data_IF_315925437408
#
_entry.id   IF_315925437408
#
_cell.length_a   1.000
_cell.length_b   1.000
_cell.length_c   1.000
_cell.angle_alpha   90.00
_cell.angle_beta   90.00
_cell.angle_gamma   90.00
#
_symmetry.space_group_name_H-M   'P 1'
#
loop_
_entity.id
_entity.type
_entity.pdbx_description
1 polymer ?
#
# COMPACT_ATOMS: atom_id res chain seq x y z
N UNK A 1 33.57 -23.46 -27.64
CA UNK A 1 32.51 -22.67 -28.17
C UNK A 1 33.12 -21.32 -28.35
N UNK A 2 32.52 -20.43 -28.66
CA UNK A 2 32.76 -18.94 -28.60
C UNK A 2 32.26 -18.13 -26.80
N UNK A 3 32.77 -17.60 -26.42
CA UNK A 3 32.88 -16.76 -24.98
C UNK A 3 32.86 -15.58 -25.40
N UNK A 4 31.57 -15.28 -25.23
CA UNK A 4 30.59 -13.59 -25.62
C UNK A 4 30.44 -12.93 -24.50
N UNK A 5 32.11 -12.55 -23.95
CA UNK A 5 31.73 -11.86 -22.70
C UNK A 5 32.01 -10.21 -23.80
N UNK A 6 30.20 -9.56 -23.25
CA UNK A 6 30.90 -8.49 -23.84
C UNK A 6 31.42 -7.34 -22.47
N UNK A 7 32.48 -6.41 -22.64
CA UNK A 7 33.10 -5.93 -21.79
C UNK A 7 31.84 -5.02 -20.89
N UNK A 8 31.83 -5.18 -19.64
CA UNK A 8 31.00 -4.82 -18.28
C UNK A 8 29.76 -5.75 -18.11
N UNK A 9 29.86 -6.76 -18.20
CA UNK A 9 28.83 -8.28 -18.20
C UNK A 9 29.80 -9.54 -17.28
N UNK A 10 29.31 -9.34 -16.08
CA UNK A 10 30.15 -10.41 -15.12
C UNK A 10 29.31 -11.71 -15.12
N UNK A 11 29.24 -12.64 -15.04
CA UNK A 11 28.70 -14.03 -15.12
C UNK A 11 28.23 -14.08 -13.75
N UNK A 12 26.49 -14.08 -13.34
CA UNK A 12 26.45 -14.45 -12.03
C UNK A 12 25.84 -15.91 -11.69
N UNK A 13 26.66 -16.73 -11.17
CA UNK A 13 26.48 -17.92 -11.01
C UNK A 13 24.54 -18.46 -9.73
N UNK A 14 24.23 -19.21 -11.28
CA UNK A 14 22.88 -19.45 -10.96
C UNK A 14 22.78 -19.97 -8.98
N UNK A 15 21.95 -19.97 -8.42
CA UNK A 15 21.93 -20.85 -7.18
C UNK A 15 20.80 -21.70 -7.53
N UNK A 16 20.91 -22.89 -7.18
CA UNK A 16 19.85 -23.84 -6.81
C UNK A 16 18.79 -23.69 -5.90
N UNK A 17 19.35 -22.72 -4.77
CA UNK A 17 18.56 -22.18 -3.76
C UNK A 17 17.89 -21.09 -4.27
N UNK A 18 17.73 -20.98 -5.47
CA UNK A 18 16.84 -19.33 -5.57
C UNK A 18 15.91 -19.56 -6.71
N UNK A 19 14.74 -19.85 -6.07
CA UNK A 19 13.51 -20.42 -6.85
C UNK A 19 12.51 -19.32 -6.31
N UNK A 20 11.00 -19.11 -7.48
CA UNK A 20 10.05 -18.24 -6.99
C UNK A 20 8.95 -19.19 -6.25
N UNK A 21 8.24 -18.53 -5.55
CA UNK A 21 7.03 -18.66 -4.87
C UNK A 21 6.10 -19.18 -5.51
N UNK A 22 5.20 -20.02 -5.44
CA UNK A 22 3.71 -20.18 -6.03
C UNK A 22 3.10 -19.07 -4.91
N UNK A 23 1.85 -18.55 -5.23
CA UNK A 23 0.90 -17.91 -4.74
C UNK A 23 0.64 -18.38 -3.13
N UNK A 24 0.70 -19.65 -3.28
CA UNK A 24 0.40 -20.16 -1.90
C UNK A 24 1.55 -20.26 -0.77
N UNK A 25 2.79 -20.72 -1.22
CA UNK A 25 4.07 -20.46 -1.12
C UNK A 25 4.16 -19.21 -0.43
N UNK A 26 3.64 -17.99 -1.09
CA UNK A 26 4.30 -16.47 -0.83
C UNK A 26 3.35 -16.44 0.70
N UNK A 27 2.61 -16.71 0.65
CA UNK A 27 1.16 -16.45 1.66
C UNK A 27 1.63 -17.26 2.77
N UNK A 28 1.95 -18.51 2.96
CA UNK A 28 2.49 -19.24 3.79
C UNK A 28 3.76 -18.99 4.79
N UNK A 29 5.19 -18.17 3.72
CA UNK A 29 6.03 -17.54 4.25
C UNK A 29 6.01 -16.25 5.35
N UNK A 30 4.61 -15.71 4.80
CA UNK A 30 4.27 -14.90 5.83
C UNK A 30 3.77 -15.04 7.48
N UNK A 31 3.52 -16.53 7.50
CA UNK A 31 3.70 -17.13 8.70
C UNK A 31 5.06 -17.16 9.66
N UNK A 32 6.23 -17.28 9.04
CA UNK A 32 7.62 -17.69 9.26
C UNK A 32 7.94 -16.26 9.88
N UNK A 33 7.01 -15.80 10.66
CA UNK A 33 7.33 -14.55 11.66
C UNK A 33 7.41 -14.64 12.96
N UNK A 34 8.05 -13.61 13.53
CA UNK A 34 8.29 -13.17 15.23
C UNK A 34 6.18 -12.26 15.18
N UNK A 35 5.77 -12.58 16.21
CA UNK A 35 4.88 -12.04 16.72
C UNK A 35 4.83 -10.76 17.35
N UNK A 36 6.18 -10.12 17.40
CA UNK A 36 6.60 -8.52 17.78
C UNK A 36 7.23 -7.99 16.55
N UNK A 37 7.35 -6.87 16.37
CA UNK A 37 6.28 -5.60 16.43
C UNK A 37 4.54 -6.06 15.60
N UNK A 38 4.28 -6.90 15.00
CA UNK A 38 3.77 -7.32 14.02
C UNK A 38 3.37 -8.49 14.24
N UNK A 39 1.69 -9.06 13.46
CA UNK A 39 1.02 -10.20 13.92
C UNK A 39 1.88 -11.03 13.00
N UNK A 40 1.72 -12.48 13.50
CA UNK A 40 1.83 -13.49 12.75
C UNK A 40 0.89 -13.83 11.04
N UNK A 41 1.85 -13.78 10.20
CA UNK A 41 0.77 -14.24 8.54
C UNK A 41 0.81 -12.47 8.00
N UNK A 42 1.06 -11.56 8.54
CA UNK A 42 1.19 -9.79 8.72
C UNK A 42 0.06 -9.51 7.73
N UNK A 43 -1.60 -10.12 7.87
CA UNK A 43 -2.73 -10.00 7.40
C UNK A 43 -2.65 -10.96 6.89
N UNK A 44 -2.37 -12.40 6.45
CA UNK A 44 -2.88 -13.60 5.79
C UNK A 44 -3.30 -14.18 7.00
N UNK A 45 -4.51 -15.40 6.78
CA UNK A 45 -5.14 -15.74 7.44
C UNK A 45 -4.94 -17.60 7.22
N UNK A 46 -4.72 -18.69 7.66
CA UNK A 46 -4.74 -19.66 7.25
C UNK A 46 -6.20 -20.16 6.87
N UNK A 47 -7.43 -19.22 6.89
CA UNK A 47 -8.22 -19.37 5.34
C UNK A 47 -8.09 -19.01 4.14
N UNK A 48 -6.19 -17.78 3.75
CA UNK A 48 -6.30 -17.47 2.62
C UNK A 48 -4.88 -18.50 2.17
N UNK A 49 -4.63 -19.07 3.06
CA UNK A 49 -3.44 -20.54 2.88
C UNK A 49 -3.96 -21.06 2.11
N UNK A 50 -5.42 -21.66 2.59
CA UNK A 50 -6.42 -22.74 2.54
C UNK A 50 -7.21 -22.36 1.09
N UNK A 51 -8.02 -21.18 1.30
CA UNK A 51 -8.38 -21.35 -0.10
C UNK A 51 -7.58 -20.48 -1.63
N UNK A 52 -6.64 -20.10 -1.23
CA UNK A 52 -5.89 -19.56 -2.13
C UNK A 52 -5.78 -17.84 -2.35
N UNK A 53 -7.34 -17.53 -1.23
CA UNK A 53 -7.44 -15.81 -1.80
C UNK A 53 -6.33 -14.99 -1.00
N UNK A 54 -5.98 -13.99 -1.99
CA UNK A 54 -4.54 -13.10 -1.94
C UNK A 54 -4.81 -11.32 -1.22
N UNK A 55 -6.08 -11.86 -1.27
CA UNK A 55 -6.86 -10.40 -0.22
C UNK A 55 -7.53 -10.60 1.01
N UNK A 56 -7.34 -9.70 1.82
CA UNK A 56 -7.60 -9.62 3.44
C UNK A 56 -8.54 -8.42 3.84
N UNK A 57 -8.75 -8.48 5.07
CA UNK A 57 -9.02 -7.23 6.10
C UNK A 57 -8.53 -6.96 7.40
N UNK A 58 -8.24 -6.01 8.22
CA UNK A 58 -8.04 -6.18 9.06
C UNK A 58 -8.64 -4.87 10.11
N UNK A 59 -8.50 -4.93 11.35
CA UNK A 59 -8.95 -3.33 11.86
C UNK A 59 -7.64 -3.11 12.16
N UNK A 60 -7.14 -1.84 11.72
CA UNK A 60 -5.81 -1.28 12.20
C UNK A 60 -5.90 -0.16 13.05
N UNK A 61 -7.76 0.22 14.02
CA UNK A 61 -7.40 0.43 14.90
C UNK A 61 -8.93 0.09 15.54
N UNK A 62 -9.75 0.16 16.49
CA UNK A 62 -11.14 -0.18 16.49
C UNK A 62 -12.22 0.71 16.05
N UNK A 63 -11.73 1.84 15.70
CA UNK A 63 -12.56 2.89 14.92
C UNK A 63 -12.06 2.77 13.24
N UNK A 64 -10.69 1.90 12.23
CA UNK A 64 -10.56 2.01 11.24
C UNK A 64 -10.24 0.26 11.07
N UNK A 65 -10.90 0.11 9.65
CA UNK A 65 -10.82 -1.03 9.50
C UNK A 65 -9.88 -0.66 7.38
N UNK A 66 -8.88 -1.62 7.69
CA UNK A 66 -8.03 -1.54 6.05
C UNK A 66 -8.55 -2.68 5.45
N UNK A 67 -8.77 -2.59 3.95
CA UNK A 67 -8.76 -3.62 2.98
C UNK A 67 -7.54 -3.68 2.40
N UNK A 68 -6.82 -4.96 2.00
CA UNK A 68 -6.12 -5.16 1.03
C UNK A 68 -6.35 -5.83 -0.32
N UNK A 69 -6.21 -5.54 -1.59
CA UNK A 69 -6.65 -5.97 -2.76
C UNK A 69 -5.72 -6.64 -3.34
N UNK A 70 -6.14 -7.90 -4.63
CA UNK A 70 -4.84 -8.20 -5.15
C UNK A 70 -5.93 -8.07 -6.53
N UNK A 71 -5.10 -6.72 -7.25
CA UNK A 71 -5.44 -6.34 -8.53
C UNK A 71 -4.39 -6.62 -9.61
N UNK A 72 -3.44 -7.76 -9.30
CA UNK A 72 -2.79 -8.34 -10.61
C UNK A 72 -3.35 -9.07 -11.17
N UNK A 73 -3.13 -8.76 -12.71
CA UNK A 73 -3.43 -10.16 -13.37
C UNK A 73 -2.83 -10.90 -13.72
N UNK A 74 -3.05 -12.00 -13.76
CA UNK A 74 -2.24 -13.43 -13.92
C UNK A 74 -1.74 -13.93 -15.68
N UNK A 75 -2.52 -12.97 -16.45
CA UNK A 75 -2.63 -13.39 -17.89
C UNK A 75 -1.65 -12.53 -18.61
N UNK A 76 -1.60 -11.60 -18.73
CA UNK A 76 -0.91 -10.81 -19.34
C UNK A 76 -0.96 -8.65 -18.83
N UNK A 77 0.40 -8.38 -19.00
CA UNK A 77 0.69 -6.87 -19.30
C UNK A 77 1.31 -6.44 -17.32
N UNK A 78 1.44 -5.32 -17.33
CA UNK A 78 1.77 -4.55 -15.95
C UNK A 78 0.40 -4.32 -15.18
N UNK A 79 -0.43 -3.73 -15.99
CA UNK A 79 -1.46 -3.44 -15.47
C UNK A 79 -2.76 -4.27 -14.92
N UNK A 80 -3.53 -3.80 -13.60
CA UNK A 80 -4.78 -4.83 -13.25
C UNK A 80 -5.74 -4.57 -13.51
N UNK A 81 -6.97 -5.39 -12.75
CA UNK A 81 -8.08 -5.16 -12.59
C UNK A 81 -8.97 -5.86 -11.26
N UNK A 82 -9.99 -5.49 -10.90
CA UNK A 82 -10.55 -6.71 -9.83
C UNK A 82 -11.37 -8.02 -10.38
N UNK A 83 -11.30 -8.78 -9.78
CA UNK A 83 -12.09 -9.96 -9.83
C UNK A 83 -13.46 -9.36 -9.61
N UNK A 84 -14.35 -10.39 -10.11
CA UNK A 84 -15.73 -10.12 -9.35
C UNK A 84 -16.47 -10.81 -8.29
N UNK A 85 -15.27 -12.21 -7.89
CA UNK A 85 -15.35 -12.35 -6.44
C UNK A 85 -15.02 -11.68 -5.56
N UNK A 86 -13.62 -10.94 -5.64
CA UNK A 86 -12.98 -9.80 -4.99
C UNK A 86 -13.89 -8.98 -4.75
N UNK A 87 -14.24 -8.04 -5.83
CA UNK A 87 -15.13 -6.97 -6.03
C UNK A 87 -16.36 -6.83 -4.94
N UNK A 88 -17.27 -8.30 -4.99
CA UNK A 88 -18.83 -8.80 -4.69
C UNK A 88 -18.17 -9.17 -2.99
N UNK A 89 -17.14 -9.69 -2.19
CA UNK A 89 -16.36 -9.39 -1.41
C UNK A 89 -16.22 -8.18 -0.47
N UNK A 90 -15.11 -6.84 -0.97
CA UNK A 90 -15.53 -5.96 -1.10
C UNK A 90 -16.84 -5.18 -0.41
N UNK A 91 -17.74 -5.04 -1.52
CA UNK A 91 -18.77 -5.06 -1.21
C UNK A 91 -19.50 -5.04 -0.21
N UNK A 92 -19.52 -6.28 0.13
CA UNK A 92 -19.93 -6.81 1.61
C UNK A 92 -19.27 -6.38 2.46
N UNK A 93 -17.81 -5.93 3.12
CA UNK A 93 -17.41 -5.73 3.32
C UNK A 93 -17.54 -4.17 3.90
N UNK A 94 -18.06 -3.73 2.94
CA UNK A 94 -18.21 -2.43 3.00
C UNK A 94 -19.30 -1.59 3.32
N UNK A 95 -20.10 -2.39 3.71
CA UNK A 95 -21.73 -2.94 4.31
C UNK A 95 -21.42 -2.72 5.71
N UNK A 96 -20.69 -3.78 6.10
CA UNK A 96 -20.51 -4.11 7.24
C UNK A 96 -19.68 -3.32 8.13
N UNK A 97 -18.50 -2.59 7.46
CA UNK A 97 -17.41 -1.01 7.98
C UNK A 97 -18.35 0.25 8.19
N UNK A 98 -19.53 0.49 7.40
CA UNK A 98 -20.47 1.27 7.70
C UNK A 98 -21.81 1.50 8.36
N UNK A 99 -21.92 -0.22 8.46
CA UNK A 99 -23.08 -0.63 10.05
C UNK A 99 -22.48 -0.44 11.21
N UNK A 100 -20.78 -0.62 11.02
CA UNK A 100 -20.08 -0.71 12.44
C UNK A 100 -19.48 0.79 12.71
N UNK A 101 -19.95 1.78 11.69
CA UNK A 101 -19.56 2.92 11.92
C UNK A 101 -17.71 3.12 11.92
N UNK A 102 -17.39 2.36 11.13
CA UNK A 102 -15.25 2.36 11.00
C UNK A 102 -15.27 3.32 9.46
N UNK A 103 -14.36 4.20 9.96
CA UNK A 103 -13.71 4.78 8.46
C UNK A 103 -12.66 3.53 8.09
N UNK A 104 -12.73 3.44 6.50
CA UNK A 104 -12.13 2.28 6.00
C UNK A 104 -11.05 3.04 5.06
N UNK A 105 -9.95 2.36 4.64
CA UNK A 105 -9.04 2.63 4.06
C UNK A 105 -8.54 1.49 2.99
N UNK A 106 -8.79 1.60 2.05
CA UNK A 106 -8.15 0.69 0.42
C UNK A 106 -7.04 0.45 0.29
N UNK A 107 -6.16 -0.34 0.10
CA UNK A 107 -4.93 -1.11 -0.21
C UNK A 107 -4.86 -1.76 -1.63
N UNK A 108 -4.18 -0.99 -2.74
CA UNK A 108 -4.13 -2.12 -3.37
C UNK A 108 -2.75 -1.63 -4.64
N UNK A 109 -1.93 -2.77 -5.55
CA UNK A 109 -0.96 -2.33 -6.09
C UNK A 109 -1.37 -0.88 -7.11
N UNK A 110 -2.37 -1.53 -7.97
CA UNK A 110 -2.53 -0.84 -8.92
C UNK A 110 -3.58 0.50 -8.40
N UNK A 111 -3.25 1.66 -9.56
CA UNK A 111 -4.49 2.71 -9.00
C UNK A 111 -5.39 3.08 -10.20
N UNK A 112 -5.98 4.41 -10.25
CA UNK A 112 -7.40 4.38 -10.85
C UNK A 112 -6.75 4.59 -12.31
N UNK A 113 -5.96 4.88 -12.43
CA UNK A 113 -5.21 4.66 -14.10
C UNK A 113 -4.80 3.67 -14.61
N UNK A 114 -4.34 2.82 -13.86
CA UNK A 114 -3.27 1.40 -14.25
C UNK A 114 -4.78 0.36 -13.52
N UNK A 115 -5.75 0.54 -13.43
CA UNK A 115 -7.06 -0.79 -13.40
C UNK A 115 -7.95 -0.45 -14.49
N UNK A 116 -6.92 -1.18 -15.60
CA UNK A 116 -8.03 -1.53 -16.63
C UNK A 116 -7.90 -2.80 -17.40
N UNK A 117 -6.87 -3.43 -17.24
CA UNK A 117 -6.16 -4.99 -17.50
C UNK A 117 -7.59 -5.88 -17.55
N UNK A 118 -8.21 -6.06 -18.78
CA UNK A 118 -9.26 -7.02 -18.74
C UNK A 118 -8.96 -8.26 -19.17
N UNK A 119 -7.84 -9.02 -19.85
CA UNK A 119 -7.10 -9.80 -20.45
C UNK A 119 -7.39 -11.16 -19.27
N UNK A 120 -7.89 -11.75 -20.09
CA UNK A 120 -8.50 -13.16 -19.65
C UNK A 120 -7.89 -14.28 -19.98
N UNK A 121 -7.93 -15.72 -19.30
CA UNK A 121 -7.95 -17.10 -20.18
C UNK A 121 -9.05 -17.41 -20.72
N UNK A 122 -9.26 -17.98 -21.54
CA UNK A 122 -10.08 -18.62 -22.62
C UNK A 122 -11.24 -19.90 -21.65
N UNK A 123 -9.91 -20.41 -20.66
CA UNK A 123 -11.28 -21.41 -20.49
C UNK A 123 -11.57 -21.16 -18.69
N UNK A 124 -11.25 -19.94 -18.74
CA UNK A 124 -11.89 -19.27 -16.89
C UNK A 124 -12.01 -18.17 -17.02
N UNK A 125 -13.56 -17.41 -17.73
CA UNK A 125 -13.79 -16.33 -17.85
C UNK A 125 -14.06 -15.91 -16.40
N UNK A 126 -13.96 -15.05 -16.03
CA UNK A 126 -14.35 -13.90 -14.98
C UNK A 126 -14.57 -12.59 -15.17
N UNK A 127 -15.78 -11.94 -14.78
CA UNK A 127 -15.89 -10.68 -14.76
C UNK A 127 -14.62 -10.04 -14.33
N UNK A 128 -13.98 -8.92 -14.94
CA UNK A 128 -12.71 -8.12 -14.28
C UNK A 128 -13.42 -6.34 -14.41
N UNK A 129 -13.72 -6.21 -13.19
CA UNK A 129 -13.73 -4.68 -13.07
C UNK A 129 -12.98 -3.88 -13.43
N UNK A 130 -12.69 -2.74 -13.88
CA UNK A 130 -12.06 -1.40 -14.18
C UNK A 130 -12.26 -0.21 -12.99
N UNK A 131 -11.50 0.77 -13.10
CA UNK A 131 -11.55 2.25 -12.23
C UNK A 131 -12.58 2.43 -12.15
N UNK A 132 -13.55 2.37 -13.72
CA UNK A 132 -14.70 3.09 -13.54
C UNK A 132 -15.65 2.81 -12.37
N UNK A 133 -15.52 1.14 -12.46
CA UNK A 133 -16.64 0.47 -11.79
C UNK A 133 -16.62 0.34 -10.29
N UNK A 134 -14.75 0.63 -10.35
CA UNK A 134 -14.21 0.39 -8.74
C UNK A 134 -14.95 1.75 -8.01
N UNK A 135 -14.29 2.38 -8.74
CA UNK A 135 -14.63 4.13 -8.21
C UNK A 135 -15.98 4.19 -7.74
N UNK A 136 -16.85 4.10 -8.65
CA UNK A 136 -18.01 4.06 -8.84
C UNK A 136 -18.96 3.00 -7.65
N UNK A 137 -18.66 1.85 -7.29
CA UNK A 137 -18.97 1.21 -6.07
C UNK A 137 -18.53 1.59 -4.49
N UNK A 138 -17.49 2.43 -4.86
CA UNK A 138 -16.15 2.74 -3.29
C UNK A 138 -17.41 4.39 -3.33
N UNK A 139 -18.15 5.28 -4.41
CA UNK A 139 -18.46 5.82 -4.03
C UNK A 139 -19.64 5.92 -3.36
N UNK A 140 -20.50 4.93 -3.33
CA UNK A 140 -21.54 4.52 -2.41
C UNK A 140 -21.25 4.01 -0.90
N UNK A 141 -19.86 4.08 -0.66
CA UNK A 141 -20.04 3.86 1.23
C UNK A 141 -19.12 5.38 1.54
N UNK A 142 -20.15 6.56 2.06
CA UNK A 142 -19.35 7.28 2.75
C UNK A 142 -17.62 7.07 3.78
N UNK A 143 -18.05 6.10 4.57
CA UNK A 143 -17.19 5.69 5.61
C UNK A 143 -15.25 5.22 4.34
N UNK A 144 -15.58 5.29 3.20
CA UNK A 144 -14.39 5.29 2.75
C UNK A 144 -13.50 6.30 2.31
N UNK A 145 -13.05 6.69 3.24
CA UNK A 145 -11.96 8.16 3.18
C UNK A 145 -10.66 7.97 2.30
N UNK A 146 -9.71 6.60 2.25
CA UNK A 146 -8.65 6.77 1.46
C UNK A 146 -8.56 5.42 0.85
N UNK A 147 -7.66 5.82 -0.49
CA UNK A 147 -7.23 4.28 -1.80
C UNK A 147 -5.73 4.40 -1.43
N UNK A 148 -5.19 3.77 -1.14
CA UNK A 148 -3.77 3.97 -0.76
C UNK A 148 -2.70 2.88 -1.85
N UNK A 149 -2.79 3.40 -2.92
CA UNK A 149 -1.63 2.56 -3.68
C UNK A 149 -0.15 2.97 -4.53
N UNK A 150 -0.62 2.12 -5.30
CA UNK A 150 1.15 2.25 -6.14
C UNK A 150 1.28 2.14 -7.89
N UNK A 151 2.13 1.20 -7.80
CA UNK A 151 2.34 0.67 -9.17
C UNK A 151 2.78 1.85 -10.27
N UNK A 152 2.37 2.78 -10.41
CA UNK A 152 2.73 4.06 -11.11
C UNK A 152 4.75 4.60 -10.93
N UNK A 153 4.51 4.28 -9.61
CA UNK A 153 6.03 4.65 -8.88
C UNK A 153 6.13 6.59 -8.94
N UNK A 154 4.59 6.85 -9.00
CA UNK A 154 4.48 8.59 -8.66
C UNK A 154 4.03 9.00 -7.14
N UNK A 155 4.60 10.09 -6.96
CA UNK A 155 3.41 10.43 -5.83
C UNK A 155 2.26 11.45 -6.62
N UNK A 156 1.13 10.71 -5.97
CA UNK A 156 0.11 11.32 -6.81
C UNK A 156 -1.15 11.07 -5.85
N UNK A 157 -2.02 12.58 -5.53
CA UNK A 157 -3.10 12.47 -5.07
C UNK A 157 -4.67 13.32 -5.70
N UNK A 158 -5.19 11.81 -6.18
CA UNK A 158 -6.77 12.35 -6.78
C UNK A 158 -8.01 12.27 -5.92
N UNK A 159 -8.89 13.51 -6.16
CA UNK A 159 -10.10 13.54 -5.59
C UNK A 159 -10.90 13.03 -6.29
N UNK A 160 -11.51 11.20 -5.92
CA UNK A 160 -12.83 10.92 -6.73
C UNK A 160 -14.05 11.17 -5.39
N UNK A 161 -15.06 12.02 -6.48
CA UNK A 161 -16.50 12.43 -5.48
C UNK A 161 -17.32 12.57 -6.48
N UNK A 162 -18.58 12.23 -5.68
CA UNK A 162 -19.72 12.24 -6.32
C UNK A 162 -21.04 13.12 -5.46
N UNK A 163 -20.73 14.70 -5.49
CA UNK A 163 -21.35 15.76 -5.24
C UNK A 163 -20.64 16.29 -4.10
N UNK A 164 -21.24 16.37 -2.48
CA UNK A 164 -20.27 16.64 -1.48
C UNK A 164 -20.09 15.26 -0.97
N UNK A 165 -19.73 14.00 -1.49
CA UNK A 165 -19.25 12.89 -1.40
C UNK A 165 -17.61 12.71 -1.61
N UNK A 166 -16.89 11.68 -1.12
CA UNK A 166 -15.91 11.33 -1.92
C UNK A 166 -15.02 10.89 -1.19
N UNK A 167 -13.91 10.54 -1.86
CA UNK A 167 -12.39 9.53 -0.92
C UNK A 167 -11.42 10.43 -1.48
N UNK A 168 -10.15 10.25 -0.94
CA UNK A 168 -8.69 10.56 -1.67
C UNK A 168 -8.49 8.96 -2.09
N UNK A 169 -7.64 9.13 -3.07
CA UNK A 169 -6.54 7.97 -3.87
C UNK A 169 -5.20 8.90 -3.02
N UNK A 170 -4.30 8.02 -2.82
CA UNK A 170 -3.04 8.36 -2.69
C UNK A 170 -2.03 7.43 -3.04
N UNK A 171 -1.50 7.80 -4.35
CA UNK A 171 -0.46 6.93 -5.25
C UNK A 171 0.87 7.55 -4.26
N UNK A 172 1.62 6.49 -3.82
CA UNK A 172 3.26 7.15 -3.47
C UNK A 172 4.30 6.48 -4.50
N UNK A 173 5.61 7.07 -4.38
CA UNK A 173 6.29 7.20 -5.31
C UNK A 173 7.09 5.59 -4.83
N UNK A 174 7.75 4.75 -5.71
CA UNK A 174 8.69 3.61 -5.10
C UNK A 174 9.72 3.86 -4.70
N UNK A 175 10.06 2.70 -3.42
CA UNK A 175 11.51 2.73 -2.91
C UNK A 175 12.53 2.16 -3.90
N UNK A 176 12.23 1.86 -5.29
CA UNK A 176 13.40 1.36 -5.88
C UNK A 176 13.87 3.16 -6.85
N UNK A 177 12.69 3.30 -7.18
CA UNK A 177 12.95 4.58 -8.51
C UNK A 177 13.27 6.20 -7.39
N UNK A 178 13.69 7.16 -8.03
CA UNK A 178 13.57 8.10 -7.46
C UNK A 178 12.58 8.76 -7.27
N UNK A 179 12.29 9.17 -6.16
CA UNK A 179 13.05 9.89 -4.88
C UNK A 179 13.32 8.51 -3.93
N UNK A 180 12.62 7.57 -4.15
CA UNK A 180 12.53 6.57 -2.86
C UNK A 180 12.38 6.94 -1.88
N UNK A 181 10.70 7.48 -1.71
CA UNK A 181 9.79 7.98 -0.93
C UNK A 181 8.93 6.95 -0.51
N UNK A 182 8.33 7.08 0.92
CA UNK A 182 6.98 6.49 1.23
C UNK A 182 6.10 8.03 1.84
N UNK A 183 5.18 7.39 2.38
CA UNK A 183 4.18 8.69 3.02
C UNK A 183 3.56 8.18 4.48
N UNK A 184 3.43 8.66 5.28
CA UNK A 184 2.68 8.55 6.47
C UNK A 184 1.40 9.37 6.08
N UNK A 185 0.24 8.62 6.36
CA UNK A 185 -1.30 9.10 6.34
C UNK A 185 -1.83 9.05 7.80
N UNK A 186 -2.10 10.03 8.43
CA UNK A 186 -2.47 10.74 9.42
C UNK A 186 -4.12 10.58 9.66
N UNK A 187 -5.05 10.35 10.28
CA UNK A 187 -6.38 10.94 10.24
C UNK A 187 -6.39 11.35 11.35
N UNK A 188 -7.38 12.68 10.99
CA UNK A 188 -7.38 13.77 11.84
C UNK A 188 -9.05 14.21 12.26
N UNK A 189 -9.88 13.84 13.14
CA UNK A 189 -10.77 14.60 13.62
C UNK A 189 -10.77 16.15 13.50
N UNK A 190 -11.28 16.97 13.10
CA UNK A 190 -11.39 18.37 12.91
C UNK A 190 -12.35 19.01 14.00
N UNK A 191 -13.24 18.64 14.61
CA UNK A 191 -14.31 18.61 15.61
C UNK A 191 -15.44 19.20 14.97
N UNK A 192 -15.66 19.93 13.54
CA UNK A 192 -16.71 20.63 13.24
C UNK A 192 -17.24 19.63 12.17
N UNK A 193 -17.45 18.64 11.80
CA UNK A 193 -18.06 17.62 11.48
C UNK A 193 -17.49 17.10 9.87
N UNK A 194 -16.07 17.84 9.55
CA UNK A 194 -14.88 17.04 8.79
C UNK A 194 -14.01 16.28 9.60
N UNK A 195 -13.07 15.72 8.58
CA UNK A 195 -12.02 15.19 8.81
C UNK A 195 -10.80 15.13 7.82
N UNK A 196 -9.46 15.68 8.42
CA UNK A 196 -8.83 15.54 7.19
C UNK A 196 -7.91 14.36 7.11
N UNK A 197 -7.42 14.05 5.88
CA UNK A 197 -5.72 13.19 5.93
C UNK A 197 -5.10 14.13 5.69
N UNK A 198 -3.70 13.79 6.51
CA UNK A 198 -2.40 14.34 6.22
C UNK A 198 -1.56 13.66 5.80
N UNK A 199 -1.15 13.98 4.52
CA UNK A 199 -0.29 12.85 3.68
C UNK A 199 1.49 13.67 4.30
N UNK A 200 2.26 12.95 4.86
CA UNK A 200 3.44 13.26 4.90
C UNK A 200 4.68 12.85 3.95
N UNK A 201 5.50 13.18 3.54
CA UNK A 201 6.11 12.02 2.26
C UNK A 201 7.60 12.12 3.54
N UNK A 202 8.49 10.68 3.49
CA UNK A 202 9.54 10.42 4.18
C UNK A 202 10.60 9.90 3.23
N UNK A 203 11.60 10.30 3.41
CA UNK A 203 13.02 10.39 3.05
C UNK A 203 13.49 8.86 3.58
N UNK A 204 14.41 8.14 3.22
CA UNK A 204 14.72 6.93 3.88
C UNK A 204 16.01 7.79 4.86
N UNK A 205 16.69 7.67 6.20
CA UNK A 205 16.92 8.43 6.85
C UNK A 205 18.78 8.44 6.47
N UNK A 206 19.59 7.87 5.32
CA UNK A 206 20.83 7.68 4.76
C UNK A 206 21.60 8.66 4.18
N UNK A 207 22.56 9.62 4.81
CA UNK A 207 23.20 10.68 3.73
C UNK A 207 22.86 10.44 2.22
N UNK A 208 22.40 11.84 1.79
CA UNK A 208 22.46 12.28 0.28
C UNK A 208 23.37 11.58 -0.44
N UNK A 209 24.51 11.87 0.34
CA UNK A 209 26.28 11.54 -0.76
C UNK A 209 26.26 10.42 -0.32
N UNK A 210 27.01 8.74 -0.91
CA UNK A 210 27.41 7.76 -0.47
C UNK A 210 28.30 7.65 0.22
N UNK A 211 29.07 6.68 0.88
CA UNK A 211 30.03 6.30 1.71
C UNK A 211 30.94 5.47 0.69
N UNK A 212 32.09 5.26 1.91
CA UNK A 212 32.92 3.87 0.85
C UNK A 212 32.53 2.68 1.75
N UNK A 213 31.76 2.45 2.89
CA UNK A 213 32.14 1.85 4.14
C UNK A 213 31.38 0.19 3.31
N UNK A 214 30.05 0.28 2.39
CA UNK A 214 29.36 -0.26 2.16
C UNK A 214 28.34 -1.11 3.03
N UNK A 215 27.74 -0.27 4.45
CA UNK A 215 27.08 -0.44 5.21
C UNK A 215 25.83 -0.07 4.53
N UNK A 216 24.41 -0.70 5.03
CA UNK A 216 23.51 -0.60 4.50
C UNK A 216 22.80 0.82 4.23
N UNK A 217 23.33 1.63 5.16
CA UNK A 217 22.97 3.19 4.81
C UNK A 217 23.90 3.93 3.48
N UNK A 218 25.04 2.99 3.13
CA UNK A 218 25.80 3.65 2.46
C UNK A 218 25.50 3.07 1.06
N UNK A 219 24.88 1.52 0.78
CA UNK A 219 24.30 1.44 -0.47
C UNK A 219 23.00 1.68 -0.44
N UNK A 220 21.92 2.32 0.46
CA UNK A 220 20.61 2.87 0.03
C UNK A 220 20.87 4.82 -0.48
N UNK A 221 22.37 5.09 0.02
CA UNK A 221 22.53 6.57 -0.41
C UNK A 221 22.86 6.29 -1.93
N UNK A 222 23.66 4.90 -2.15
CA UNK A 222 24.26 4.58 -3.65
C UNK A 222 22.76 4.03 -4.08
N UNK A 223 22.00 3.91 -4.18
CA UNK A 223 20.97 3.59 -5.13
C UNK A 223 20.16 4.26 -4.98
N UNK A 224 19.41 5.52 -4.48
CA UNK A 224 18.89 6.80 -4.45
C UNK A 224 19.95 7.98 -5.38
N UNK A 225 21.04 7.91 -5.37
CA UNK A 225 22.20 8.50 -6.44
C UNK A 225 21.92 8.13 -7.45
N UNK A 226 21.73 6.60 -8.20
CA UNK A 226 21.89 5.61 -8.65
C UNK A 226 20.15 6.12 -9.47
N UNK A 227 19.41 6.22 -8.86
CA UNK A 227 18.25 6.33 -9.32
C UNK A 227 17.55 7.92 -9.25
N UNK A 228 18.28 8.49 -9.12
CA UNK A 228 18.70 9.79 -9.52
C UNK A 228 19.21 10.44 -10.41
N UNK A 229 20.13 9.33 -11.39
CA UNK A 229 20.86 9.35 -12.73
C UNK A 229 20.18 9.02 -13.24
N UNK A 230 18.80 8.05 -13.50
CA UNK A 230 18.37 7.04 -14.45
C UNK A 230 18.38 7.94 -16.06
N UNK A 231 18.62 7.30 -16.99
CA UNK A 231 18.96 7.94 -17.80
C UNK A 231 17.61 7.87 -18.84
N UNK A 232 17.60 6.35 -18.65
CA UNK A 232 16.08 6.24 -19.85
C UNK A 232 14.79 6.65 -19.34
N UNK A 233 14.74 7.27 -18.43
CA UNK A 233 13.51 7.56 -17.20
C UNK A 233 13.70 9.19 -17.20
N UNK A 234 12.23 9.86 -16.52
CA UNK A 234 12.78 10.98 -15.87
C UNK A 234 12.16 11.30 -14.77
N UNK A 235 13.45 10.71 -13.43
CA UNK A 235 13.12 11.08 -12.35
C UNK A 235 12.59 12.01 -11.23
N UNK A 236 12.81 12.92 -11.84
CA UNK A 236 12.15 14.61 -10.61
C UNK A 236 10.63 14.48 -11.21
N UNK A 237 9.80 13.73 -12.28
CA UNK A 237 8.08 13.60 -12.25
C UNK A 237 8.03 12.77 -10.86
N UNK A 238 8.13 11.43 -10.34
CA UNK A 238 8.13 10.80 -9.64
C UNK A 238 7.82 11.28 -8.57
N UNK A 239 8.42 12.56 -7.88
CA UNK A 239 8.23 13.11 -6.91
C UNK A 239 6.58 13.74 -6.73
N UNK A 240 6.14 14.13 -8.24
CA UNK A 240 4.75 14.21 -8.14
C UNK A 240 4.94 16.21 -7.65
N UNK A 241 3.72 16.99 -7.84
CA UNK A 241 3.63 18.16 -7.38
C UNK A 241 3.71 18.30 -6.33
N UNK A 242 3.31 19.87 -5.95
CA UNK A 242 3.29 20.15 -4.63
C UNK A 242 2.25 19.72 -4.09
N UNK A 243 1.04 19.49 -4.52
CA UNK A 243 -0.25 19.12 -4.51
C UNK A 243 -0.11 17.55 -3.87
N UNK A 244 0.39 16.63 -4.25
CA UNK A 244 0.96 15.23 -4.09
C UNK A 244 1.42 15.17 -3.06
N UNK A 245 2.33 15.92 -1.97
CA UNK A 245 2.83 15.97 -1.19
C UNK A 245 2.99 16.78 0.30
N UNK A 246 2.72 16.30 1.50
CA UNK A 246 2.53 17.04 2.41
C UNK A 246 1.59 18.15 2.46
N UNK A 247 0.76 17.68 2.46
CA UNK A 247 -1.19 18.08 2.28
C UNK A 247 -1.65 17.75 3.34
N UNK A 248 -2.85 18.60 3.60
CA UNK A 248 -4.13 18.29 4.17
C UNK A 248 -4.99 17.63 3.23
N UNK A 249 -5.88 16.71 3.22
CA UNK A 249 -6.58 15.86 2.45
C UNK A 249 -8.00 16.39 2.96
N UNK A 250 -9.40 17.44 2.82
CA UNK A 250 -10.34 17.66 3.26
C UNK A 250 -11.24 17.01 3.02
N UNK A 251 -12.26 15.97 3.89
CA UNK A 251 -13.49 15.44 3.89
C UNK A 251 -14.60 15.32 4.84
N UNK A 252 -15.55 15.42 4.51
CA UNK A 252 -17.07 15.40 5.15
C UNK A 252 -17.11 14.27 6.36
N UNK A 253 -17.24 14.35 7.32
CA UNK A 253 -17.14 13.08 8.45
C UNK A 253 -18.56 12.49 8.09
N UNK A 254 -18.14 10.80 7.97
CA UNK A 254 -19.02 9.74 7.47
C UNK A 254 -19.96 9.69 8.43
N UNK A 255 -19.92 9.66 9.74
CA UNK A 255 -20.59 9.73 10.85
C UNK A 255 -20.09 10.46 12.41
N UNK A 256 -20.77 10.54 13.37
CA UNK A 256 -20.52 11.45 14.44
C UNK A 256 -19.06 10.53 14.92
N UNK A 257 -17.83 11.60 14.86
CA UNK A 257 -16.55 11.06 15.35
C UNK A 257 -16.38 11.57 16.84
N UNK A 258 -17.24 12.19 17.11
CA UNK A 258 -17.34 12.69 18.73
C UNK A 258 -17.32 11.42 19.85
N UNK A 259 -17.48 10.06 19.13
CA UNK A 259 -17.41 9.23 19.98
C UNK A 259 -16.66 8.66 20.01
N UNK A 260 -15.31 8.93 19.19
CA UNK A 260 -13.91 8.52 19.48
C UNK A 260 -13.57 9.25 20.26
N UNK A 261 -13.44 9.12 21.57
CA UNK A 261 -12.93 10.40 22.69
C UNK A 261 -11.40 10.16 22.94
N UNK A 262 -10.49 11.31 23.12
CA UNK A 262 -9.24 11.68 23.57
C UNK A 262 -8.78 10.61 24.15
N UNK A 263 -9.37 10.49 25.71
CA UNK A 263 -8.90 9.33 26.73
C UNK A 263 -8.65 7.70 25.54
N UNK A 264 -10.08 7.62 24.84
CA UNK A 264 -9.71 5.93 23.94
C UNK A 264 -8.37 6.41 22.98
N UNK A 265 -8.00 7.34 22.54
CA UNK A 265 -6.73 7.50 21.29
C UNK A 265 -5.89 7.67 22.22
N UNK A 266 -5.42 8.05 23.26
CA UNK A 266 -4.75 8.39 24.43
C UNK A 266 -4.13 6.58 25.11
N UNK A 267 -5.51 6.27 25.51
CA UNK A 267 -5.59 4.76 25.57
C UNK A 267 -4.57 3.46 24.74
N UNK A 268 -4.93 3.94 23.54
CA UNK A 268 -4.76 3.36 22.17
C UNK A 268 -3.12 3.44 22.00
N UNK A 269 -2.70 4.76 21.88
CA UNK A 269 -1.54 5.19 22.04
C UNK A 269 -0.36 4.74 22.94
N UNK A 270 -0.85 4.72 23.87
CA UNK A 270 0.07 4.20 25.24
C UNK A 270 0.20 2.74 25.13
N UNK A 271 -0.87 2.28 24.46
CA UNK A 271 -0.71 0.10 24.06
C UNK A 271 0.55 -0.07 23.07
N UNK A 272 0.27 0.84 22.21
CA UNK A 272 0.48 0.75 20.72
C UNK A 272 2.31 1.05 21.30
N UNK A 273 2.65 2.17 21.97
CA UNK A 273 3.99 2.63 22.13
C UNK A 273 4.80 1.69 23.19
N UNK A 274 4.00 1.15 24.06
CA UNK A 274 4.58 0.46 25.11
C UNK A 274 4.95 -1.18 24.24
N UNK A 275 3.98 -1.54 23.24
CA UNK A 275 4.82 -2.72 22.44
C UNK A 275 5.67 -2.41 21.47
N UNK A 276 5.61 -1.34 21.30
CA UNK A 276 7.03 -0.75 20.24
C UNK A 276 8.27 -0.68 21.11
N UNK A 277 8.08 0.46 22.29
CA UNK A 277 8.66 0.00 23.55
C UNK A 277 9.74 -1.05 24.11
N UNK A 278 8.74 -2.30 23.94
CA UNK A 278 9.41 -3.57 24.83
C UNK A 278 9.96 -4.28 23.58
N UNK A 279 9.25 -4.34 22.31
CA UNK A 279 10.31 -4.47 21.24
C UNK A 279 11.88 -4.42 20.85
N UNK A 280 12.01 -2.97 21.27
CA UNK A 280 12.95 -2.23 21.42
C UNK A 280 14.11 -2.88 22.48
N UNK A 281 14.12 -2.64 23.76
CA UNK A 281 14.27 -2.90 24.40
C UNK A 281 14.97 -4.52 24.47
N UNK A 282 14.14 -5.33 23.99
CA UNK A 282 14.59 -6.59 23.93
C UNK A 282 15.41 -6.84 22.94
N UNK A 283 15.78 -5.79 22.41
CA UNK A 283 16.81 -5.92 21.09
C UNK A 283 18.43 -4.77 21.34
N UNK A 284 17.99 -4.33 22.30
CA UNK A 284 18.85 -3.37 22.74
C UNK A 284 19.09 -2.26 21.50
N UNK A 285 17.63 -1.73 21.18
CA UNK A 285 17.64 -0.65 20.24
C UNK A 285 17.19 0.59 21.15
#
# INVERSE_FOLDING_TARGET
GLAWGRPGFKEVAASPERYLFEQREFMAEHFNTQPTPGPVGHGFTQHNVDSGETWWSADLSPNVRGFGLDTCNQVAGPDGAVPEVQFRWLETQLQQAQAENKLVLIFSHHNSLTLENKAQRFDDPQKLYGAEEFVAMLLKYPVVIGWLNGHTHLNQVLAHADGERGFWEITTASCIDFPQQQQVVEIVDNRDGTLSLFTTVLDHASPAVPGSSGSVADLASRSREFASNDWAESPMMRRGSPLDRNTELLLKAPFDLSRITDAALEKQHLTENARILAYETERGL
#
